data_IF_119531084500
#
_entry.id   IF_119531084500
#
_cell.length_a   1.000
_cell.length_b   1.000
_cell.length_c   1.000
_cell.angle_alpha   90.00
_cell.angle_beta   90.00
_cell.angle_gamma   90.00
#
_symmetry.space_group_name_H-M   'P 1'
#
loop_
_entity.id
_entity.type
_entity.pdbx_description
1 polymer ?
#
# COMPACT_ATOMS: atom_id res chain seq x y z
N UNK A 1 11.18 16.99 7.62
CA UNK A 1 10.35 15.39 7.24
C UNK A 1 9.86 15.58 6.32
N UNK A 2 10.18 14.29 5.64
CA UNK A 2 10.07 14.54 4.26
C UNK A 2 9.31 13.04 3.49
N UNK A 3 8.12 12.60 3.68
CA UNK A 3 7.34 11.98 3.15
C UNK A 3 7.47 12.66 2.11
N UNK A 4 6.48 12.37 0.85
CA UNK A 4 6.00 12.58 -0.43
C UNK A 4 4.32 12.35 -0.52
N UNK A 5 4.24 11.54 0.11
CA UNK A 5 2.40 10.78 -0.03
C UNK A 5 2.87 9.48 0.39
N UNK A 6 1.37 8.69 0.17
CA UNK A 6 1.15 7.59 -0.27
C UNK A 6 1.81 6.84 -1.98
N UNK A 7 2.43 5.71 -1.82
CA UNK A 7 2.65 5.35 -3.32
C UNK A 7 2.03 4.68 -3.43
N UNK A 8 1.73 3.57 -2.73
CA UNK A 8 0.70 2.13 -3.10
C UNK A 8 -0.13 1.79 -1.71
N UNK A 9 -1.38 1.33 -1.95
CA UNK A 9 -2.05 0.90 -0.84
C UNK A 9 -2.57 -0.68 -1.37
N UNK A 10 -2.38 -1.54 -0.12
CA UNK A 10 -3.06 -3.47 -0.41
C UNK A 10 -3.96 -3.27 0.34
N UNK A 11 -5.00 -4.07 -0.34
CA UNK A 11 -6.54 -4.36 0.40
C UNK A 11 -6.43 -6.29 0.34
N UNK A 12 -6.99 -6.47 1.22
CA UNK A 12 -7.34 -7.77 0.97
C UNK A 12 -8.60 -7.79 1.41
N UNK A 13 -9.43 -8.57 0.14
CA UNK A 13 -11.09 -8.61 -0.17
C UNK A 13 -11.59 -10.13 -0.46
N UNK A 14 -12.79 -9.64 0.00
CA UNK A 14 -13.27 -11.35 -0.15
C UNK A 14 -14.05 -11.53 -1.01
N UNK A 15 -14.34 -10.85 -2.08
CA UNK A 15 -14.95 -10.96 -3.08
C UNK A 15 -14.34 -10.49 -4.34
N UNK A 16 -13.19 -10.52 -4.87
CA UNK A 16 -11.85 -9.82 -5.89
C UNK A 16 -12.97 -9.30 -7.41
N UNK A 17 -13.83 -9.62 -8.05
CA UNK A 17 -14.63 -9.24 -8.87
C UNK A 17 -15.43 -8.28 -8.87
N UNK A 18 -16.28 -8.32 -7.37
CA UNK A 18 -16.79 -7.28 -6.91
C UNK A 18 -16.38 -6.10 -6.80
N UNK A 19 -15.17 -6.03 -6.03
CA UNK A 19 -14.43 -5.19 -5.36
C UNK A 19 -13.44 -4.21 -6.74
N UNK A 20 -13.42 -5.42 -8.11
CA UNK A 20 -12.62 -4.45 -9.01
C UNK A 20 -13.57 -4.34 -9.48
N UNK A 21 -14.86 -4.65 -9.60
CA UNK A 21 -16.22 -3.69 -10.36
C UNK A 21 -16.50 -2.54 -9.82
N UNK A 22 -16.12 -2.31 -8.18
CA UNK A 22 -16.73 -1.19 -7.74
C UNK A 22 -15.33 -0.11 -7.91
N UNK A 23 -14.12 -0.69 -8.16
CA UNK A 23 -13.33 0.28 -8.44
C UNK A 23 -13.14 1.19 -9.79
N UNK A 24 -13.72 0.26 -10.84
CA UNK A 24 -14.13 0.37 -12.27
C UNK A 24 -15.29 1.83 -12.48
N UNK A 25 -15.97 1.18 -11.64
CA UNK A 25 -17.30 2.00 -11.33
C UNK A 25 -17.50 3.33 -10.59
N UNK A 26 -16.26 3.40 -9.81
CA UNK A 26 -15.81 4.35 -9.04
C UNK A 26 -15.16 5.56 -9.93
N UNK A 27 -14.75 5.15 -11.16
CA UNK A 27 -14.00 5.65 -12.24
C UNK A 27 -12.33 5.46 -12.57
N UNK A 28 -11.88 4.26 -11.18
CA UNK A 28 -10.50 3.93 -11.62
C UNK A 28 -10.30 3.57 -12.78
N UNK A 29 -9.21 3.40 -13.12
CA UNK A 29 -8.47 2.77 -14.33
C UNK A 29 -7.90 1.86 -14.08
N UNK A 30 -8.25 0.70 -14.19
CA UNK A 30 -7.17 -0.47 -13.99
C UNK A 30 -5.93 -0.63 -14.96
N UNK A 31 -4.63 -1.65 -14.67
CA UNK A 31 -3.60 -1.09 -15.42
C UNK A 31 -4.09 -2.71 -16.16
N UNK A 32 -3.78 -2.47 -17.84
CA UNK A 32 -3.65 -2.94 -18.85
C UNK A 32 -3.54 -4.70 -18.83
N UNK A 33 -2.90 -5.16 -18.06
CA UNK A 33 -2.52 -6.52 -17.70
C UNK A 33 -2.46 -6.94 -16.36
N UNK A 34 -3.12 -6.09 -15.61
CA UNK A 34 -3.53 -6.47 -13.92
C UNK A 34 -4.62 -5.63 -13.43
N UNK A 35 -6.38 -6.52 -13.44
CA UNK A 35 -7.51 -6.12 -13.61
C UNK A 35 -7.54 -5.84 -11.85
N UNK A 36 -6.96 -5.99 -10.77
CA UNK A 36 -7.16 -5.72 -9.95
C UNK A 36 -6.08 -4.66 -9.14
N UNK A 37 -5.12 -3.97 -10.00
CA UNK A 37 -4.02 -2.53 -10.40
C UNK A 37 -4.91 -2.19 -10.67
N UNK A 38 -5.00 -0.73 -9.80
CA UNK A 38 -5.37 0.54 -10.41
C UNK A 38 -4.35 2.03 -9.85
N UNK A 39 -4.64 2.85 -10.03
CA UNK A 39 -3.82 4.40 -9.88
C UNK A 39 -5.15 5.70 -9.54
N UNK A 40 -5.03 5.84 -8.96
CA UNK A 40 -5.84 7.71 -8.10
C UNK A 40 -5.48 7.87 -9.01
N UNK A 41 -6.61 9.36 -9.13
CA UNK A 41 -6.26 11.15 -9.32
C UNK A 41 -4.63 11.17 -8.78
N UNK A 42 -4.32 10.83 -7.88
CA UNK A 42 -2.86 11.86 -6.99
C UNK A 42 -1.99 10.56 -7.26
N UNK A 43 -1.99 9.71 -8.14
CA UNK A 43 -0.71 9.23 -8.85
C UNK A 43 -0.60 7.99 -7.83
N UNK A 44 -1.22 7.49 -6.68
CA UNK A 44 -0.98 6.13 -5.95
C UNK A 44 -1.52 5.15 -5.95
N UNK A 45 -0.67 4.26 -6.03
CA UNK A 45 -1.39 2.70 -6.96
C UNK A 45 -2.38 2.16 -5.96
N UNK A 46 -3.51 1.43 -6.31
CA UNK A 46 -4.16 0.37 -5.41
C UNK A 46 -4.07 -1.18 -6.08
N UNK A 47 -3.90 -1.73 -5.19
CA UNK A 47 -3.85 -3.37 -5.34
C UNK A 47 -5.00 -4.31 -4.66
N UNK A 48 -5.54 -4.54 -5.36
CA UNK A 48 -6.42 -5.50 -4.53
C UNK A 48 -6.32 -6.95 -4.60
N UNK A 49 -6.01 -8.13 -3.21
CA UNK A 49 -5.77 -9.14 -3.65
C UNK A 49 -6.52 -9.60 -2.27
N UNK A 50 -6.57 -11.39 -3.17
CA UNK A 50 -7.87 -12.65 -2.16
C UNK A 50 -7.17 -12.50 -0.35
N UNK A 51 -8.55 -12.15 0.03
CA UNK A 51 -8.24 -11.98 1.70
C UNK A 51 -6.92 -13.15 2.40
N UNK A 52 -6.73 -14.14 1.59
CA UNK A 52 -6.15 -14.83 2.44
C UNK A 52 -4.68 -15.04 1.54
N UNK A 53 -4.29 -14.24 0.60
CA UNK A 53 -3.14 -13.89 -0.23
C UNK A 53 -2.27 -14.13 1.09
N UNK A 54 -1.16 -14.92 0.98
CA UNK A 54 0.22 -15.07 1.55
C UNK A 54 1.27 -13.81 1.60
N UNK A 55 1.43 -13.42 0.66
CA UNK A 55 1.84 -12.19 0.32
C UNK A 55 1.24 -10.50 0.92
N UNK A 56 -0.19 -10.74 1.91
CA UNK A 56 -0.64 -9.76 2.77
C UNK A 56 -0.25 -10.09 4.21
N UNK A 57 0.40 -8.33 4.54
CA UNK A 57 -0.03 -8.35 6.20
C UNK A 57 -1.12 -9.10 6.38
N UNK A 58 -0.85 -9.03 7.77
CA UNK A 58 -2.42 -9.52 8.73
C UNK A 58 -3.28 -8.88 8.99
N UNK A 59 -4.61 -8.60 8.66
CA UNK A 59 -5.07 -7.65 8.70
C UNK A 59 -5.56 -6.90 10.15
N UNK A 60 -6.43 -6.15 10.00
CA UNK A 60 -6.25 -4.76 11.20
C UNK A 60 -7.98 -5.53 11.55
N UNK A 61 -8.81 -5.76 10.66
CA UNK A 61 -10.25 -6.34 10.92
C UNK A 61 -10.56 -7.63 9.91
N UNK A 62 -11.39 -8.15 10.54
CA UNK A 62 -12.04 -8.77 10.12
C UNK A 62 -12.75 -8.65 8.40
N UNK A 63 -12.41 -9.16 7.24
CA UNK A 63 -13.68 -9.23 6.50
C UNK A 63 -12.04 -8.03 5.31
N UNK A 64 -13.02 -7.72 3.98
CA UNK A 64 -12.34 -6.53 2.81
C UNK A 64 -11.94 -5.48 3.74
N UNK A 65 -10.05 -5.12 3.86
CA UNK A 65 -9.68 -4.18 4.71
C UNK A 65 -8.27 -3.64 4.06
N UNK A 66 -7.93 -2.92 4.40
CA UNK A 66 -6.25 -2.35 3.97
C UNK A 66 -5.36 -3.08 4.45
N UNK A 67 -4.73 -3.77 3.95
CA UNK A 67 -3.18 -4.63 4.71
C UNK A 67 -1.76 -4.01 4.66
N UNK A 68 -1.86 -3.38 3.62
CA UNK A 68 0.04 -2.36 3.75
C UNK A 68 -0.31 -1.01 3.31
N UNK A 69 0.08 -0.24 3.72
CA UNK A 69 0.42 1.21 2.72
C UNK A 69 2.05 0.96 2.96
N UNK A 70 2.10 1.78 1.12
CA UNK A 70 3.73 2.39 1.10
C UNK A 70 3.23 3.73 0.90
N UNK A 71 4.79 4.30 1.62
CA UNK A 71 5.10 5.42 1.73
C UNK A 71 6.26 6.02 0.55
N UNK A 72 5.81 7.03 -0.28
CA UNK A 72 6.99 7.26 -0.73
C UNK A 72 7.86 8.51 -0.19
N UNK A 73 8.98 8.22 -0.19
CA UNK A 73 10.85 9.03 -0.29
C UNK A 73 11.03 9.83 -1.46
N UNK A 74 11.37 11.04 -1.37
CA UNK A 74 11.94 12.25 -1.81
C UNK A 74 13.71 11.35 -2.50
N UNK A 75 14.55 10.32 -1.54
CA UNK A 75 15.56 9.75 -1.75
C UNK A 75 15.60 9.20 -0.87
N UNK A 76 16.72 8.39 -0.77
CA UNK A 76 17.53 7.07 0.20
C UNK A 76 17.64 7.70 1.38
N UNK A 77 18.56 8.72 1.02
CA UNK A 77 19.24 9.28 1.91
C UNK A 77 18.28 9.89 3.50
N UNK A 78 17.13 10.46 2.90
CA UNK A 78 16.10 10.64 3.79
C UNK A 78 15.37 9.49 4.01
N UNK A 79 14.98 8.69 3.57
CA UNK A 79 14.39 7.16 4.49
C UNK A 79 15.07 6.72 5.36
N UNK A 80 16.53 6.94 5.03
CA UNK A 80 17.49 5.93 5.66
C UNK A 80 17.95 6.85 7.03
N UNK A 81 17.79 8.25 7.31
CA UNK A 81 17.64 8.95 8.61
C UNK A 81 16.69 8.71 9.18
N UNK A 82 15.02 8.50 8.69
CA UNK A 82 14.01 8.42 9.25
C UNK A 82 14.14 6.96 10.21
N UNK A 83 14.48 5.78 9.14
CA UNK A 83 14.05 4.28 9.72
C UNK A 83 15.32 4.02 10.78
N UNK A 84 16.67 5.23 10.86
CA UNK A 84 17.52 5.30 12.25
C UNK A 84 16.71 5.83 13.10
N UNK A 85 15.90 6.75 13.29
CA UNK A 85 15.69 7.50 14.13
C UNK A 85 13.96 6.18 14.74
N UNK A 86 13.72 5.85 13.78
CA UNK A 86 12.36 4.91 14.00
C UNK A 86 12.44 3.70 14.90
N UNK A 87 13.64 3.66 13.98
CA UNK A 87 14.51 1.83 14.78
C UNK A 87 14.22 1.82 16.45
N UNK A 88 14.17 3.38 17.24
CA UNK A 88 14.70 2.92 18.26
C UNK A 88 13.23 3.43 19.36
N UNK A 89 12.25 3.48 18.79
CA UNK A 89 10.94 3.41 19.13
C UNK A 89 10.16 2.54 19.44
N UNK A 90 9.14 1.96 20.33
CA UNK A 90 8.85 1.10 21.02
C UNK A 90 7.65 0.65 19.30
N UNK A 91 7.19 -0.47 19.11
CA UNK A 91 6.15 -0.37 18.10
C UNK A 91 7.07 -0.44 16.45
N UNK A 92 8.05 -0.45 16.47
CA UNK A 92 8.86 -0.08 15.01
C UNK A 92 8.66 -1.76 14.18
N UNK A 93 8.75 -2.65 14.68
CA UNK A 93 8.51 -4.19 14.12
C UNK A 93 7.24 -3.98 13.77
N UNK A 94 5.99 -3.81 14.33
CA UNK A 94 4.65 -3.97 14.08
C UNK A 94 4.39 -2.56 13.11
N UNK A 95 4.99 -1.45 12.74
CA UNK A 95 4.77 -0.62 12.02
C UNK A 95 5.47 -1.22 10.63
N UNK A 96 6.92 -1.66 10.79
CA UNK A 96 7.59 -1.98 9.45
C UNK A 96 6.81 -3.36 8.56
N UNK A 97 6.00 -4.25 9.63
CA UNK A 97 5.21 -5.31 9.09
C UNK A 97 3.98 -4.99 8.12
N UNK A 98 3.90 -3.56 8.61
CA UNK A 98 2.16 -2.68 7.83
C UNK A 98 2.71 -1.79 7.01
N UNK A 99 3.72 -1.47 7.64
CA UNK A 99 4.18 0.49 6.28
C UNK A 99 5.60 0.11 5.74
N UNK A 100 5.57 0.11 4.60
CA UNK A 100 6.56 -0.22 3.47
C UNK A 100 7.23 1.50 3.30
N UNK A 101 8.28 1.33 2.57
CA UNK A 101 9.32 2.72 2.46
C UNK A 101 9.22 2.02 0.78
N UNK A 102 9.06 3.52 -0.13
CA UNK A 102 9.75 2.75 -1.54
C UNK A 102 10.58 4.34 -1.75
N UNK A 103 11.18 4.42 -2.54
CA UNK A 103 11.78 5.36 -3.22
C UNK A 103 12.10 5.47 -4.53
N UNK A 104 11.06 6.54 -5.00
CA UNK A 104 10.98 6.58 -6.63
C UNK A 104 12.19 6.11 -7.18
N UNK A 105 12.12 5.09 -8.08
CA UNK A 105 13.27 4.93 -9.49
C UNK A 105 13.27 5.98 -10.28
N UNK A 106 14.04 7.11 -10.45
CA UNK A 106 13.71 8.36 -11.54
C UNK A 106 14.04 7.22 -12.65
#
# INVERSE_FOLDING_TARGET
MSVIGIEQLEFGVEDLPKCEKFMRDFGLQAAADRPSAFTTLSGAGVQLRPLDDDELPPAFEGGSTLRRMTWAWPDRRSWRNWQRGWRRRRGFSVWARRWSAAIPTA
#
